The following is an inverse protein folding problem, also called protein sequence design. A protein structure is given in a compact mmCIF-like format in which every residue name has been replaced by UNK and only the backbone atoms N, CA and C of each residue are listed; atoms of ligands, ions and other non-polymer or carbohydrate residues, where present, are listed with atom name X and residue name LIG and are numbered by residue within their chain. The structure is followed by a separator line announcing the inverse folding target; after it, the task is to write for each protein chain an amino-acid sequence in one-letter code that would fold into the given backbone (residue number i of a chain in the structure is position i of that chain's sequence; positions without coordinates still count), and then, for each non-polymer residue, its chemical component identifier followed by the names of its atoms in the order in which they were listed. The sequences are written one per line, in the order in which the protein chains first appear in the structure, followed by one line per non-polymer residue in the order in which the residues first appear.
data_IF_124715579821
#
_entry.id   IF_124715579821
#
_cell.length_a   1.000
_cell.length_b   1.000
_cell.length_c   1.000
_cell.angle_alpha   90.00
_cell.angle_beta   90.00
_cell.angle_gamma   90.00
#
_symmetry.space_group_name_H-M   'P 1'
#
loop_
_entity.id
_entity.type
_entity.pdbx_description
1 polymer ?
#
# COMPACT_ATOMS: atom_id res chain seq x y z
N UNK A 1 7.41 18.38 -6.66
CA UNK A 1 8.06 17.69 -5.08
C UNK A 1 6.98 17.48 -4.27
N UNK A 2 6.58 16.14 -3.47
CA UNK A 2 5.51 15.72 -2.55
C UNK A 2 6.10 16.93 -0.94
N UNK A 3 4.44 17.60 -1.01
CA UNK A 3 5.63 18.24 0.67
C UNK A 3 5.11 17.65 1.92
N UNK A 4 5.04 16.13 1.35
CA UNK A 4 5.37 15.12 2.83
C UNK A 4 6.78 14.73 2.85
N UNK A 5 7.28 14.92 4.02
CA UNK A 5 8.92 14.11 4.47
C UNK A 5 9.07 12.90 3.49
N UNK A 6 10.19 12.97 2.89
CA UNK A 6 10.58 12.32 2.25
C UNK A 6 11.05 10.52 3.47
N UNK A 7 10.80 9.82 2.88
CA UNK A 7 11.15 8.19 3.66
C UNK A 7 11.59 7.07 2.87
N UNK A 8 12.02 6.39 3.03
CA UNK A 8 12.52 5.20 1.96
C UNK A 8 11.62 3.86 2.32
N UNK A 9 10.57 3.76 2.75
CA UNK A 9 9.18 3.02 2.41
C UNK A 9 8.14 3.82 1.03
N UNK A 10 8.98 4.91 0.89
CA UNK A 10 7.84 5.29 -0.41
C UNK A 10 8.81 4.74 -1.57
N UNK A 11 9.80 5.07 -1.52
CA UNK A 11 11.27 4.67 -2.09
C UNK A 11 10.70 3.44 -2.70
N UNK A 12 10.73 2.00 -1.76
CA UNK A 12 10.50 0.94 -2.04
C UNK A 12 8.66 0.64 -2.48
N UNK A 13 7.83 1.06 -2.03
CA UNK A 13 6.70 0.88 -2.73
C UNK A 13 6.18 1.28 -4.22
N UNK A 14 6.85 2.26 -4.52
CA UNK A 14 6.70 3.01 -5.77
C UNK A 14 7.49 2.55 -6.44
N UNK A 15 8.97 1.52 -6.71
CA UNK A 15 9.55 0.65 -7.30
C UNK A 15 8.97 -0.05 -7.01
N UNK A 16 8.23 -0.83 -6.16
CA UNK A 16 7.90 -2.35 -6.08
C UNK A 16 6.45 -1.99 -7.15
N UNK A 17 5.33 -0.90 -7.10
CA UNK A 17 4.39 -0.74 -7.89
C UNK A 17 4.62 -0.91 -9.12
N UNK A 18 5.61 -0.49 -9.74
CA UNK A 18 6.35 -0.17 -10.76
C UNK A 18 7.03 -1.06 -11.60
N UNK A 19 7.19 -2.28 -10.76
CA UNK A 19 7.39 -3.53 -11.19
C UNK A 19 6.67 -3.88 -12.58
N UNK A 20 6.91 -5.34 -13.14
CA UNK A 20 5.84 -6.08 -14.22
C UNK A 20 5.29 -6.64 -13.74
N UNK A 21 4.27 -6.19 -13.95
CA UNK A 21 2.52 -7.04 -13.70
C UNK A 21 2.26 -6.89 -11.94
N UNK A 22 3.34 -6.18 -11.15
CA UNK A 22 2.62 -5.93 -9.72
C UNK A 22 1.61 -4.58 -9.62
N UNK A 23 1.77 -3.68 -10.52
CA UNK A 23 0.08 -3.14 -10.52
C UNK A 23 -0.97 -3.76 -10.92
N UNK A 24 -1.17 -4.61 -12.01
CA UNK A 24 -2.47 -5.44 -12.18
C UNK A 24 -2.23 -6.31 -10.75
N UNK A 25 -1.43 -7.14 -10.12
CA UNK A 25 -1.93 -7.98 -9.39
C UNK A 25 -2.24 -7.17 -8.33
N UNK A 26 -2.09 -6.03 -7.92
CA UNK A 26 -2.38 -5.37 -6.56
C UNK A 26 -3.86 -5.28 -7.38
N UNK A 27 -3.92 -4.47 -8.30
CA UNK A 27 -5.61 -3.96 -8.65
C UNK A 27 -6.66 -5.14 -8.46
N UNK A 28 -6.23 -6.20 -8.84
CA UNK A 28 -6.62 -7.99 -8.89
C UNK A 28 -7.44 -8.14 -7.37
N UNK A 29 -6.26 -7.96 -6.46
CA UNK A 29 -6.57 -8.42 -4.99
C UNK A 29 -7.57 -7.16 -4.27
N UNK A 30 -7.32 -6.01 -4.59
CA UNK A 30 -8.05 -4.74 -4.19
C UNK A 30 -9.57 -4.58 -4.62
N UNK A 31 -10.02 -5.46 -5.71
CA UNK A 31 -11.03 -5.49 -6.46
C UNK A 31 -11.83 -6.68 -6.01
N UNK A 32 -11.43 -7.78 -5.49
CA UNK A 32 -11.71 -9.23 -5.14
C UNK A 32 -12.44 -8.70 -3.63
N UNK A 33 -10.79 -7.71 -3.08
CA UNK A 33 -11.39 -8.27 -1.38
C UNK A 33 -11.49 -6.90 -0.70
N UNK A 34 -11.37 -5.92 -1.51
CA UNK A 34 -11.35 -4.19 -1.14
C UNK A 34 -10.17 -4.02 0.03
N UNK A 35 -8.90 -4.67 -0.10
CA UNK A 35 -7.72 -4.99 0.54
C UNK A 35 -7.36 -3.29 0.07
N UNK A 36 -6.77 -2.47 1.40
CA UNK A 36 -5.74 -1.54 1.21
C UNK A 36 -4.37 -1.57 0.97
N UNK A 37 -3.99 -0.95 -0.78
CA UNK A 37 -3.10 -1.69 -1.24
C UNK A 37 -1.66 -1.16 -0.51
N UNK A 38 -2.12 0.31 0.05
CA UNK A 38 -0.26 0.55 0.42
C UNK A 38 -0.40 -0.10 1.83
N UNK A 39 -1.29 -0.41 2.97
CA UNK A 39 -0.86 -1.38 3.95
C UNK A 39 -0.55 -2.40 3.69
N UNK A 40 -0.66 -3.03 2.17
CA UNK A 40 -0.15 -4.64 1.79
C UNK A 40 1.39 -4.22 1.74
N UNK A 41 1.37 -3.10 1.15
CA UNK A 41 3.17 -2.59 0.35
C UNK A 41 3.65 -2.21 1.04
N UNK A 42 3.36 -1.49 2.58
CA UNK A 42 3.82 -1.36 3.71
C UNK A 42 4.45 -2.81 4.49
N UNK A 43 3.27 -3.46 4.28
CA UNK A 43 3.59 -4.99 5.14
C UNK A 43 4.60 -5.39 4.25
N UNK A 44 5.17 -5.72 3.15
CA UNK A 44 6.27 -6.27 2.45
C UNK A 44 7.34 -5.34 2.55
N UNK A 45 7.72 -3.73 2.96
CA UNK A 45 8.79 -2.85 3.12
C UNK A 45 8.97 -3.36 4.52
N UNK A 46 8.03 -3.31 5.03
CA UNK A 46 8.48 -4.08 7.39
C UNK A 46 9.53 -5.06 6.90
N UNK A 47 9.30 -6.09 6.45
CA UNK A 47 9.59 -7.34 6.26
C UNK A 47 11.19 -6.92 5.55
N UNK A 48 10.97 -5.64 4.32
CA UNK A 48 12.61 -5.65 4.01
C UNK A 48 13.65 -5.04 4.80
N UNK A 49 13.36 -4.25 5.94
CA UNK A 49 13.70 -4.34 6.98
C UNK A 49 13.91 -4.11 8.60
N UNK A 50 13.26 -5.21 8.65
CA UNK A 50 12.71 -5.57 10.00
C UNK A 50 12.86 -7.56 9.94
N UNK A 51 13.60 -7.55 10.57
CA UNK A 51 13.00 -9.22 10.77
C UNK A 51 11.83 -9.95 11.57
N UNK A 52 11.52 -8.64 12.70
CA UNK A 52 10.19 -9.30 13.64
C UNK A 52 9.23 -8.94 13.05
N UNK A 53 7.80 -10.09 13.00
CA UNK A 53 6.85 -10.58 12.42
C UNK A 53 5.83 -8.83 12.19
N UNK A 54 5.00 -8.68 11.55
CA UNK A 54 3.74 -7.72 11.99
C UNK A 54 2.47 -8.48 12.71
N UNK A 55 2.47 -9.71 12.78
CA UNK A 55 1.41 -10.30 13.24
C UNK A 55 0.38 -10.25 14.40
N UNK A 56 1.41 -9.44 15.50
CA UNK A 56 0.85 -8.89 17.39
C UNK A 56 0.67 -7.75 16.58
N UNK A 57 0.69 -7.04 15.67
CA UNK A 57 0.47 -5.20 15.40
C UNK A 57 -0.25 -5.21 14.37
N UNK A 58 -1.07 -6.44 13.46
CA UNK A 58 -1.62 -6.04 12.30
C UNK A 58 -2.62 -5.48 12.93
N UNK A 59 -3.71 -5.62 14.10
CA UNK A 59 -4.84 -5.23 14.16
C UNK A 59 -4.67 -3.68 14.60
N UNK A 60 -3.43 -3.39 15.03
CA UNK A 60 -3.56 -1.48 15.51
C UNK A 60 -3.15 -0.96 13.82
N UNK A 61 -1.88 -1.50 13.25
CA UNK A 61 -1.83 -0.69 12.16
C UNK A 61 -2.87 -0.99 11.21
N UNK A 62 -3.95 -1.34 11.13
CA UNK A 62 -5.51 -1.58 9.79
C UNK A 62 -6.03 -0.99 10.63
N UNK A 63 -6.15 -0.83 12.04
CA UNK A 63 -6.80 0.50 12.71
C UNK A 63 -6.53 1.96 12.14
N UNK A 64 -4.77 2.10 11.90
CA UNK A 64 -4.21 3.19 11.53
C UNK A 64 -4.70 3.20 9.99
N UNK A 65 -4.46 2.82 9.24
CA UNK A 65 -4.79 2.07 7.60
C UNK A 65 -6.09 2.88 7.63
N UNK A 66 -7.33 2.41 7.97
CA UNK A 66 -8.70 2.38 7.98
C UNK A 66 -9.26 3.94 8.30
N UNK A 67 -8.39 4.18 9.36
CA UNK A 67 -9.00 5.56 9.69
C UNK A 67 -8.18 6.95 8.39
N UNK A 68 -7.11 6.44 8.37
CA UNK A 68 -6.50 7.62 7.07
C UNK A 68 -7.24 7.02 5.56
N UNK A 69 -7.60 5.93 5.27
CA UNK A 69 -7.82 5.44 4.12
C UNK A 69 -9.77 5.89 4.43
N UNK A 70 -10.52 5.77 5.34
CA UNK A 70 -11.39 6.39 5.27
C UNK A 70 -11.97 7.48 4.88
N UNK A 71 -10.80 8.59 5.61
CA UNK A 71 -10.64 10.26 6.26
C UNK A 71 -10.30 10.87 4.81
N UNK A 72 -9.05 10.28 4.20
CA UNK A 72 -8.60 11.16 3.22
C UNK A 72 -8.62 10.06 1.79
N UNK A 73 -8.41 9.00 1.75
CA UNK A 73 -7.64 8.29 0.62
C UNK A 73 -8.82 7.81 -0.28
N UNK A 74 -10.03 7.38 0.67
CA UNK A 74 -11.27 7.28 -0.24
C UNK A 74 -12.26 8.19 -0.61
N UNK A 75 -12.10 9.39 -0.16
CA UNK A 75 -12.87 10.62 -0.30
C UNK A 75 -12.44 10.82 -1.83
N UNK A 76 -11.17 11.38 -2.01
CA UNK A 76 -10.11 12.19 -2.98
C UNK A 76 -9.95 10.91 -4.10
N UNK A 77 -10.32 9.71 -3.61
CA UNK A 77 -9.95 8.65 -4.91
C UNK A 77 -11.47 8.69 -5.55
N UNK A 78 -12.87 8.85 -4.92
CA UNK A 78 -14.08 8.78 -4.99
C UNK A 78 -13.85 10.47 -6.13
N UNK A 79 -13.66 11.69 -5.56
CA UNK A 79 -13.53 12.67 -6.40
C UNK A 79 -12.53 12.58 -7.73
N UNK A 80 -11.51 11.94 -7.84
CA UNK A 80 -10.99 11.46 -8.99
C UNK A 80 -11.45 10.66 -9.83
N UNK A 81 -11.96 9.67 -9.35
CA UNK A 81 -13.01 8.88 -10.56
C UNK A 81 -13.97 9.37 -11.33
N UNK A 82 -14.89 10.47 -10.53
CA UNK A 82 -15.90 11.64 -11.09
C UNK A 82 -14.94 12.66 -11.84
N UNK A 83 -13.73 12.79 -11.49
CA UNK A 83 -13.15 14.02 -12.72
C UNK A 83 -12.85 13.78 -13.12
N UNK A 84 -12.47 12.30 -13.90
CA UNK A 84 -11.74 11.84 -14.72
C UNK A 84 -12.52 11.15 -15.66
N UNK A 85 -13.90 11.22 -15.19
CA UNK A 85 -15.32 10.96 -16.14
C UNK A 85 -15.46 12.53 -16.81
N UNK A 86 -15.50 13.70 -16.16
CA UNK A 86 -15.89 14.57 -16.94
C UNK A 86 -14.69 15.29 -17.28
N UNK A 87 -13.60 15.42 -17.06
CA UNK A 87 -12.04 15.33 -18.38
C UNK A 87 -12.38 14.55 -19.79
N UNK A 88 -12.88 13.52 -19.73
CA UNK A 88 -13.11 12.32 -20.80
C UNK A 88 -14.10 13.37 -21.78
N UNK A 89 -15.08 14.08 -21.14
CA UNK A 89 -16.09 14.68 -21.59
C UNK A 89 -15.90 16.18 -22.06
N UNK A 90 -14.92 16.69 -21.25
CA UNK A 90 -14.44 18.58 -20.99
C UNK A 90 -13.19 18.40 -20.91
N UNK A 91 -12.59 18.10 -21.86
CA UNK A 91 -10.58 18.12 -21.70
C UNK A 91 -10.20 19.51 -20.83
N UNK A 92 -11.28 20.76 -20.81
CA UNK A 92 -10.69 22.00 -19.74
C UNK A 92 -10.49 21.45 -18.51
N UNK A 93 -11.07 19.92 -17.94
CA UNK A 93 -11.12 19.36 -16.27
C UNK A 93 -9.90 18.92 -16.28
N UNK A 94 -8.81 18.24 -17.62
CA UNK A 94 -7.99 17.57 -17.61
C UNK A 94 -6.65 18.19 -16.17
N UNK A 95 -6.57 19.15 -16.22
CA UNK A 95 -5.43 19.91 -15.03
C UNK A 95 -6.39 19.70 -13.81
N UNK A 96 -7.60 20.14 -13.83
CA UNK A 96 -8.09 19.71 -12.32
C UNK A 96 -7.96 17.83 -12.33
N UNK A 97 -8.81 17.05 -12.76
CA UNK A 97 -8.80 15.95 -12.78
C UNK A 97 -6.82 15.45 -12.24
N UNK A 98 -5.76 16.25 -12.78
CA UNK A 98 -4.45 15.49 -12.56
C UNK A 98 -3.91 15.95 -11.00
N UNK A 99 -4.40 17.13 -10.76
CA UNK A 99 -4.18 17.90 -9.54
C UNK A 99 -4.55 16.93 -8.25
N UNK A 100 -5.82 16.36 -8.33
CA UNK A 100 -6.21 15.52 -7.61
C UNK A 100 -5.66 13.89 -7.99
N UNK A 101 -5.54 13.62 -8.48
CA UNK A 101 -4.64 12.21 -8.56
C UNK A 101 -3.24 12.92 -7.60
N UNK A 102 -2.37 13.99 -7.90
CA UNK A 102 -1.45 14.07 -7.08
C UNK A 102 -1.81 13.86 -6.00
N UNK A 103 -2.62 14.89 -5.54
CA UNK A 103 -3.35 15.16 -3.80
C UNK A 103 -3.82 13.50 -3.64
N UNK A 104 -4.14 12.36 -4.11
CA UNK A 104 -4.50 11.20 -3.90
C UNK A 104 -3.38 10.36 -3.72
N UNK A 105 -2.42 10.56 -4.44
CA UNK A 105 -0.95 10.10 -4.42
C UNK A 105 0.11 10.40 -3.00
N UNK A 106 -0.12 12.03 -3.01
CA UNK A 106 -0.23 12.36 -1.69
C UNK A 106 -0.84 11.90 -0.28
N UNK A 107 -1.57 11.85 -0.58
CA UNK A 107 -2.37 11.20 0.50
C UNK A 107 -1.99 9.51 0.96
N UNK A 108 -2.11 9.01 0.09
CA UNK A 108 -1.44 7.52 0.19
C UNK A 108 -0.23 7.69 0.64
N UNK A 109 1.09 8.30 0.63
CA UNK A 109 2.45 9.00 1.00
C UNK A 109 2.29 8.97 2.43
N UNK A 110 1.21 9.73 3.08
CA UNK A 110 0.65 10.00 4.21
C UNK A 110 0.17 9.18 4.61
N UNK A 111 -0.57 8.17 3.89
CA UNK A 111 -1.01 6.95 5.17
C UNK A 111 0.08 5.93 5.38
N UNK A 112 1.23 5.88 4.46
CA UNK A 112 2.43 5.11 4.65
C UNK A 112 3.20 5.80 5.68
N UNK A 113 3.50 7.16 5.74
CA UNK A 113 4.31 7.84 6.41
C UNK A 113 3.34 7.34 8.12
N UNK A 114 1.85 7.11 7.94
CA UNK A 114 1.52 7.05 9.76
C UNK A 114 1.61 5.34 9.95
N UNK A 115 1.73 5.21 9.14
CA UNK A 115 2.13 3.50 9.18
C UNK A 115 3.55 3.47 9.87
N UNK A 116 4.61 3.91 9.20
CA UNK A 116 5.80 3.42 9.40
C UNK A 116 6.08 4.15 11.11
N UNK A 117 5.58 5.56 11.32
CA UNK A 117 5.46 5.76 12.84
C UNK A 117 5.22 5.20 13.41
N UNK A 118 3.79 4.60 13.16
CA UNK A 118 3.11 3.48 14.38
C UNK A 118 3.94 2.25 14.50
N UNK A 119 4.76 1.73 13.19
CA UNK A 119 5.29 0.61 13.48
C UNK A 119 6.81 1.06 14.16
N UNK A 120 7.35 1.87 14.37
CA UNK A 120 8.85 2.44 14.82
C UNK A 120 8.28 2.70 16.76
N UNK A 121 7.18 2.88 16.65
CA UNK A 121 6.74 3.07 18.12
C UNK A 121 6.37 1.72 18.69
N UNK A 122 6.27 0.59 17.96
CA UNK A 122 5.74 -0.73 18.00
C UNK A 122 6.70 -1.94 18.68
N UNK A 123 8.08 -1.54 17.19
CA UNK A 123 9.17 -2.71 16.93
C UNK A 123 10.09 -2.02 17.68
N UNK A 124 10.95 -2.90 17.76
CA UNK A 124 12.48 -2.56 18.24
C UNK A 124 13.21 -3.07 17.03
N UNK A 125 14.17 -2.18 16.47
CA UNK A 125 15.71 -2.18 15.70
C UNK A 125 15.34 -2.03 14.46
N UNK A 126 16.32 -1.92 13.44
CA UNK A 126 16.33 -1.91 11.54
C UNK A 126 17.46 -3.25 12.45
N UNK A 127 17.05 -4.33 11.11
CA UNK A 127 17.66 -5.19 10.90
C UNK A 127 18.15 -5.23 9.44
N UNK A 128 19.62 -5.96 9.19
CA UNK A 128 19.78 -5.62 7.91
C UNK A 128 19.21 -6.71 6.96
N UNK A 129 17.88 -6.23 6.22
CA UNK A 129 17.40 -6.84 5.54
C UNK A 129 17.94 -7.10 3.89
N UNK A 130 17.08 -7.65 2.77
CA UNK A 130 15.72 -8.27 3.09
C UNK A 130 15.76 -9.09 3.65
N UNK A 131 14.31 -9.47 4.14
CA UNK A 131 14.01 -11.03 4.88
C UNK A 131 12.78 -11.54 4.36
N UNK A 132 12.83 -12.24 3.01
CA UNK A 132 11.84 -12.66 2.21
C UNK A 132 10.74 -13.54 3.09
N UNK A 133 10.97 -14.39 4.17
CA UNK A 133 10.27 -14.85 4.84
C UNK A 133 9.17 -14.14 5.45
N UNK A 134 9.69 -13.42 5.98
CA UNK A 134 9.00 -12.25 7.14
C UNK A 134 8.14 -11.20 6.12
N UNK A 135 8.56 -10.53 4.84
CA UNK A 135 7.71 -10.27 3.63
C UNK A 135 6.31 -11.09 3.43
N UNK A 136 6.77 -12.62 3.36
CA UNK A 136 5.85 -13.55 3.16
C UNK A 136 4.93 -14.03 4.19
N UNK A 137 5.28 -13.88 5.61
CA UNK A 137 4.15 -13.86 6.50
C UNK A 137 3.85 -12.73 7.27
N UNK A 138 4.12 -11.58 6.49
CA UNK A 138 3.56 -10.22 6.90
C UNK A 138 2.34 -10.29 5.97
N UNK A 139 2.30 -10.16 4.76
CA UNK A 139 1.37 -10.16 3.53
C UNK A 139 0.50 -11.70 3.85
N UNK A 140 0.84 -12.83 4.45
CA UNK A 140 -0.29 -13.61 4.68
C UNK A 140 -1.20 -13.30 6.07
N UNK A 141 -0.25 -12.88 6.99
CA UNK A 141 -0.70 -12.36 8.19
C UNK A 141 -1.54 -11.54 8.31
N UNK A 142 -2.12 -10.34 7.28
CA UNK A 142 -2.44 -9.02 7.12
C UNK A 142 -3.83 -9.77 6.18
N UNK A 143 -3.62 -10.74 5.22
CA UNK A 143 -4.70 -11.27 4.57
C UNK A 143 -5.59 -12.26 5.45
N UNK A 144 -4.72 -12.97 6.16
CA UNK A 144 -5.65 -13.24 7.71
C UNK A 144 -6.26 -12.55 8.41
N UNK A 145 -5.74 -11.43 8.95
CA UNK A 145 -6.33 -10.08 9.97
C UNK A 145 -7.42 -9.82 9.31
N UNK A 146 -7.44 -9.74 7.51
CA UNK A 146 -8.60 -8.88 7.00
C UNK A 146 -9.39 -10.21 7.05
N UNK A 147 -9.70 -11.47 7.12
CA UNK A 147 -10.79 -12.56 6.87
C UNK A 147 -10.58 -13.35 6.00
N UNK A 148 -9.51 -12.89 4.81
CA UNK A 148 -9.28 -12.96 3.35
C UNK A 148 -8.61 -14.56 3.30
N UNK A 149 -9.11 -15.51 2.85
CA UNK A 149 -8.57 -16.68 2.40
C UNK A 149 -8.09 -16.86 1.03
N UNK A 150 -6.91 -16.91 0.34
CA UNK A 150 -6.54 -16.85 -0.75
C UNK A 150 -6.97 -18.05 -1.44
N UNK A 151 -7.47 -17.88 -3.11
CA UNK A 151 -7.58 -19.01 -3.74
C UNK A 151 -5.90 -19.19 -4.31
N UNK A 152 -6.15 -20.14 -5.07
CA UNK A 152 -4.47 -20.63 -6.04
C UNK A 152 -4.31 -19.22 -6.59
N UNK A 153 -5.26 -18.42 -7.52
CA UNK A 153 -4.86 -17.59 -8.56
C UNK A 153 -4.70 -16.33 -7.51
N UNK A 154 -5.01 -15.98 -6.71
CA UNK A 154 -4.47 -15.05 -5.24
C UNK A 154 -2.94 -15.55 -5.19
N UNK A 155 -2.56 -16.86 -4.75
CA UNK A 155 -1.75 -17.01 -4.28
C UNK A 155 -0.48 -16.70 -5.18
N UNK A 156 -0.66 -17.08 -6.89
CA UNK A 156 -0.02 -16.60 -8.32
C UNK A 156 0.24 -15.25 -7.72
N UNK A 157 -0.66 -14.07 -7.60
CA UNK A 157 -0.24 -12.94 -7.86
C UNK A 157 0.33 -12.39 -6.20
N UNK A 158 0.23 -13.07 -5.20
CA UNK A 158 1.13 -12.58 -4.17
C UNK A 158 2.48 -12.92 -3.92
N UNK A 159 2.77 -14.62 -5.09
CA UNK A 159 4.31 -14.77 -5.34
C UNK A 159 5.03 -13.86 -6.31
N UNK A 160 3.97 -13.33 -7.49
CA UNK A 160 4.26 -12.11 -8.12
C UNK A 160 5.08 -11.20 -7.49
N UNK A 161 4.04 -10.40 -6.60
CA UNK A 161 4.32 -9.33 -5.90
C UNK A 161 5.55 -9.64 -4.99
N UNK A 162 5.93 -11.02 -4.11
CA UNK A 162 6.36 -11.17 -3.44
C UNK A 162 8.33 -11.16 -4.14
N UNK A 163 8.36 -11.75 -5.11
CA UNK A 163 9.05 -12.00 -6.07
C UNK A 163 9.59 -10.92 -6.64
N UNK A 164 9.02 -9.56 -6.88
CA UNK A 164 9.39 -8.15 -7.19
C UNK A 164 9.95 -7.76 -5.91
N UNK A 165 9.04 -8.04 -4.67
CA UNK A 165 9.37 -7.49 -3.59
C UNK A 165 10.76 -8.04 -3.29
N UNK A 166 11.71 -8.64 -3.55
CA UNK A 166 13.13 -9.01 -3.20
C UNK A 166 14.05 -8.27 -3.90
N UNK A 167 13.65 -7.45 -5.08
CA UNK A 167 14.55 -6.67 -5.70
C UNK A 167 15.26 -7.22 -6.79
#
# INVERSE_FOLDING_TARGET
MSPLPAHPAWNFVTRLYAAPDVAPACMRLQRLYDIDVTLMLFCLWRGSVCEAPLAPHLPNLMATAATWRISAVLPIRQTRMWLKAESASDPTMEGLYQRVLTAEIECEQGELLALTQHAEALCEGISEGPFPAVMAANLSGYLHAAGIAPTEADRTDMALILTAARG
#
